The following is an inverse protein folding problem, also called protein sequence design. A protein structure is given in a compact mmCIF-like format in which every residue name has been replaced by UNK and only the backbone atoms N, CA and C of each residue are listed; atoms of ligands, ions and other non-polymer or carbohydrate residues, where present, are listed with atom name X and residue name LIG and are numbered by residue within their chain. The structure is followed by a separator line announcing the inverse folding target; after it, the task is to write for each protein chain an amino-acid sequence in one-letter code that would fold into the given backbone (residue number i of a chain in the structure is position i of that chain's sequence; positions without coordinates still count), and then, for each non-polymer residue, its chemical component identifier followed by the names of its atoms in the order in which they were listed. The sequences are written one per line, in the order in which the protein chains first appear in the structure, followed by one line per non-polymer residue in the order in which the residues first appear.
data_IF_077580935722
#
_entry.id   IF_077580935722
#
_cell.length_a   1.000
_cell.length_b   1.000
_cell.length_c   1.000
_cell.angle_alpha   90.00
_cell.angle_beta   90.00
_cell.angle_gamma   90.00
#
_symmetry.space_group_name_H-M   'P 1'
#
loop_
_entity.id
_entity.type
_entity.pdbx_description
1 polymer ?
#
# COMPACT_ATOMS: atom_id res chain seq x y z
N UNK A 1 25.16 48.25 22.62
CA UNK A 1 23.48 47.99 21.94
C UNK A 1 23.74 46.58 21.10
N UNK A 2 23.35 45.40 22.33
CA UNK A 2 23.66 44.25 21.71
C UNK A 2 22.03 43.62 21.23
N UNK A 3 22.52 43.54 19.86
CA UNK A 3 21.30 43.00 19.11
C UNK A 3 21.10 41.64 18.83
N UNK A 4 20.29 40.73 20.14
CA UNK A 4 19.53 39.53 20.67
C UNK A 4 18.95 39.11 18.64
N UNK A 5 19.55 37.79 17.60
CA UNK A 5 19.01 37.05 17.10
C UNK A 5 17.69 36.68 17.43
N UNK A 6 16.36 36.50 17.70
CA UNK A 6 15.90 35.33 17.86
C UNK A 6 15.42 34.46 16.62
N UNK A 7 16.52 32.96 16.43
CA UNK A 7 16.17 32.23 15.71
C UNK A 7 14.77 31.75 15.80
N UNK A 8 13.31 32.34 15.39
CA UNK A 8 12.39 31.50 15.41
C UNK A 8 12.29 29.88 14.91
N UNK A 9 12.01 29.37 15.25
CA UNK A 9 11.78 27.84 14.55
C UNK A 9 10.70 27.95 13.88
N UNK A 10 10.52 27.66 12.30
CA UNK A 10 9.36 27.01 11.35
C UNK A 10 9.31 26.11 11.46
N UNK A 11 7.88 25.95 12.14
CA UNK A 11 7.35 24.48 11.91
C UNK A 11 6.19 24.41 10.98
N UNK A 12 7.57 23.48 10.28
CA UNK A 12 6.39 23.50 8.71
C UNK A 12 5.22 22.36 9.46
N UNK A 13 4.27 22.40 9.29
CA UNK A 13 2.72 22.23 9.04
C UNK A 13 2.67 20.58 8.20
N UNK A 14 2.89 20.03 8.90
CA UNK A 14 3.03 18.42 8.20
C UNK A 14 1.55 18.19 8.21
N UNK A 15 1.03 18.52 6.86
CA UNK A 15 -0.17 17.98 6.77
C UNK A 15 -1.64 18.09 7.74
N UNK A 16 -1.63 19.55 7.45
CA UNK A 16 -2.78 20.18 8.38
C UNK A 16 -4.37 19.70 8.12
N UNK A 17 -3.94 18.85 6.84
CA UNK A 17 -5.63 17.87 6.64
C UNK A 17 -5.74 16.33 6.63
N UNK A 18 -4.38 16.32 7.09
CA UNK A 18 -4.49 14.64 7.95
C UNK A 18 -4.46 14.55 9.10
N UNK A 19 -5.51 13.67 9.62
CA UNK A 19 -5.77 13.74 10.99
C UNK A 19 -4.46 13.43 11.89
N UNK A 20 -4.14 13.99 12.84
CA UNK A 20 -2.84 13.45 13.47
C UNK A 20 -3.56 12.03 14.37
N UNK A 21 -4.51 11.93 14.89
CA UNK A 21 -4.87 10.75 15.46
C UNK A 21 -6.39 10.63 15.35
N UNK A 22 -7.03 8.65 15.00
CA UNK A 22 -6.01 7.62 15.37
C UNK A 22 -5.71 6.79 13.88
N UNK A 23 -4.27 7.08 13.61
CA UNK A 23 -2.81 6.34 12.89
C UNK A 23 -3.39 5.16 12.81
N UNK A 24 -3.93 4.17 11.96
CA UNK A 24 -3.76 2.74 12.43
C UNK A 24 -2.79 2.13 11.75
N UNK A 25 -2.29 1.33 12.80
CA UNK A 25 -1.20 0.48 12.04
C UNK A 25 -1.37 -0.73 11.59
N UNK A 26 -1.00 -1.35 10.34
CA UNK A 26 -0.64 -2.83 10.07
C UNK A 26 0.01 -3.35 10.16
N UNK A 27 0.65 -4.60 10.60
CA UNK A 27 1.92 -5.37 11.08
C UNK A 27 1.69 -7.03 9.91
N UNK A 28 2.77 -7.32 9.91
CA UNK A 28 2.64 -9.07 9.51
C UNK A 28 4.34 -9.28 9.52
N UNK A 29 4.49 -10.70 10.03
CA UNK A 29 5.96 -11.09 10.54
C UNK A 29 6.70 -11.22 9.07
N UNK A 30 6.02 -11.44 7.68
CA UNK A 30 6.24 -11.27 6.18
C UNK A 30 7.30 -10.88 6.30
N UNK A 31 8.49 -11.24 5.98
CA UNK A 31 10.41 -10.17 5.19
C UNK A 31 9.63 -9.22 4.00
N UNK A 32 10.06 -7.96 4.93
CA UNK A 32 10.00 -6.95 3.51
C UNK A 32 8.20 -6.68 3.43
N UNK A 33 7.44 -7.44 4.53
CA UNK A 33 5.75 -6.27 4.92
C UNK A 33 5.75 -5.00 4.56
N UNK A 34 5.18 -4.40 3.79
CA UNK A 34 5.09 -3.06 3.39
C UNK A 34 6.33 -2.46 2.23
N UNK A 35 6.84 -3.19 1.87
CA UNK A 35 7.46 -2.54 0.94
C UNK A 35 6.94 -1.73 -0.72
N UNK A 36 5.58 -2.26 -0.72
CA UNK A 36 4.78 -1.56 -2.10
C UNK A 36 3.54 -1.91 -0.87
N UNK A 37 2.42 -0.66 -1.26
CA UNK A 37 1.09 -0.18 -1.03
C UNK A 37 0.46 0.42 -2.22
N UNK A 38 -0.85 -0.57 -2.24
CA UNK A 38 -1.67 -0.02 -3.32
C UNK A 38 -2.88 0.35 -2.63
N UNK A 39 -3.69 1.12 -2.76
CA UNK A 39 -4.89 1.94 -2.12
C UNK A 39 -5.98 1.01 -3.27
N UNK A 40 -6.70 0.70 -3.15
CA UNK A 40 -7.74 0.11 -4.06
C UNK A 40 -9.67 0.83 -3.28
N UNK A 41 -10.45 0.89 -3.45
CA UNK A 41 -11.61 1.68 -3.17
C UNK A 41 -12.19 0.99 -1.80
N UNK A 42 -11.67 -0.40 -1.75
CA UNK A 42 -12.35 -1.42 -0.54
C UNK A 42 -11.22 -1.49 0.90
N UNK A 43 -10.28 -1.59 -0.08
CA UNK A 43 -8.64 -2.32 0.74
C UNK A 43 -7.51 -1.40 0.41
N UNK A 44 -6.11 -2.42 0.77
CA UNK A 44 -5.17 -1.94 0.80
C UNK A 44 -4.43 -3.57 -0.04
N UNK A 45 -3.82 -3.19 -1.14
CA UNK A 45 -2.88 -4.54 -0.94
C UNK A 45 -1.33 -3.77 -0.62
N UNK A 46 -0.78 -4.71 0.41
CA UNK A 46 0.43 -4.58 0.64
C UNK A 46 1.41 -5.62 0.40
N UNK A 47 2.63 -5.54 0.04
CA UNK A 47 3.83 -6.46 -0.84
C UNK A 47 4.17 -7.14 0.66
N UNK A 48 5.04 -7.81 0.53
CA UNK A 48 6.19 -8.54 1.01
C UNK A 48 7.33 -9.35 -0.14
N UNK A 49 8.22 -8.70 -0.61
CA UNK A 49 8.41 -9.03 -1.80
C UNK A 49 9.89 -10.01 -1.51
N UNK A 50 10.47 -9.90 -0.11
CA UNK A 50 11.26 -10.56 0.30
C UNK A 50 11.09 -11.84 0.85
N UNK A 51 9.71 -12.01 1.47
CA UNK A 51 9.43 -13.54 2.21
C UNK A 51 9.50 -14.63 1.52
N UNK A 52 9.91 -15.26 2.06
CA UNK A 52 10.10 -16.89 1.11
C UNK A 52 9.24 -18.05 2.12
N UNK A 53 8.41 -18.41 1.68
CA UNK A 53 7.08 -19.42 2.03
C UNK A 53 7.12 -20.88 1.32
N UNK A 54 7.73 -20.93 0.60
CA UNK A 54 8.24 -22.00 -0.04
C UNK A 54 9.86 -22.11 -0.71
N UNK A 55 10.64 -23.35 -0.95
CA UNK A 55 11.89 -23.84 -1.38
C UNK A 55 12.06 -22.98 -2.55
N UNK A 56 11.29 -22.76 -3.46
CA UNK A 56 11.29 -21.84 -4.65
C UNK A 56 10.40 -20.88 -4.83
N UNK A 57 9.65 -20.06 -3.74
CA UNK A 57 8.26 -19.42 -3.78
C UNK A 57 8.54 -18.54 -2.91
N UNK A 58 9.18 -16.76 -3.39
CA UNK A 58 9.34 -15.43 -2.81
C UNK A 58 8.50 -14.78 -2.90
N UNK A 59 8.08 -13.89 -2.36
CA UNK A 59 7.30 -13.01 -2.61
C UNK A 59 5.67 -13.18 -2.13
N UNK A 60 4.99 -12.60 -1.32
CA UNK A 60 3.57 -12.57 -0.94
C UNK A 60 2.83 -11.27 -1.75
N UNK A 61 1.79 -10.68 -1.85
CA UNK A 61 0.96 -10.02 -1.65
C UNK A 61 -0.62 -10.08 -0.64
N UNK A 62 -0.66 -9.15 -0.07
CA UNK A 62 -1.65 -9.11 1.37
C UNK A 62 -3.12 -8.59 0.82
N UNK A 63 -4.09 -8.93 1.17
CA UNK A 63 -5.23 -7.50 1.27
C UNK A 63 -5.65 -7.14 2.36
N UNK A 64 -5.63 -6.09 2.87
CA UNK A 64 -5.51 -5.88 4.13
C UNK A 64 -7.11 -4.32 4.37
N UNK A 65 -8.00 -4.92 5.17
CA UNK A 65 -8.94 -4.08 6.07
C UNK A 65 -8.17 -2.57 6.53
N UNK A 66 -8.54 -2.25 7.40
CA UNK A 66 -8.02 -1.18 8.35
C UNK A 66 -7.25 -1.84 9.27
N UNK A 67 -7.87 -3.22 9.73
CA UNK A 67 -7.52 -3.92 10.84
C UNK A 67 -6.49 -5.35 10.37
N UNK A 68 -6.75 -5.76 9.64
CA UNK A 68 -6.50 -7.19 9.32
C UNK A 68 -5.91 -7.44 8.13
N UNK A 69 -4.79 -7.93 7.89
CA UNK A 69 -4.24 -8.42 6.44
C UNK A 69 -4.07 -10.12 6.37
N UNK A 70 -4.93 -10.34 4.85
CA UNK A 70 -4.86 -12.16 4.44
C UNK A 70 -3.95 -12.35 3.13
N UNK A 71 -3.42 -12.71 3.45
CA UNK A 71 -3.04 -13.56 2.52
C UNK A 71 -3.88 -13.50 1.17
N UNK A 72 -3.21 -12.69 0.03
CA UNK A 72 -3.99 -12.84 -1.49
C UNK A 72 -3.41 -13.85 -2.13
N UNK A 73 -3.88 -15.04 -2.40
CA UNK A 73 -3.65 -16.31 -3.13
C UNK A 73 -4.23 -16.06 -4.55
N UNK A 74 -2.98 -15.69 -5.57
CA UNK A 74 -3.03 -15.77 -7.17
C UNK A 74 -2.12 -16.74 -7.65
N UNK A 75 -3.35 -18.01 -8.43
CA UNK A 75 -2.91 -18.88 -9.39
C UNK A 75 -1.89 -18.90 -10.05
N UNK A 76 -1.38 -17.75 -10.49
CA UNK A 76 0.22 -17.88 -10.97
C UNK A 76 1.39 -17.82 -10.06
N UNK A 77 1.30 -18.17 -9.10
CA UNK A 77 1.92 -18.88 -8.11
C UNK A 77 2.74 -20.17 -8.20
N UNK A 78 1.63 -20.84 -9.19
CA UNK A 78 2.29 -22.48 -9.63
C UNK A 78 3.36 -22.25 -10.72
N UNK A 79 3.80 -21.32 -11.35
CA UNK A 79 5.26 -21.57 -12.84
C UNK A 79 6.33 -20.96 -12.10
N UNK A 80 6.36 -19.86 -11.25
CA UNK A 80 6.98 -18.69 -11.01
C UNK A 80 8.34 -19.22 -9.89
N UNK A 81 9.51 -18.80 -10.08
CA UNK A 81 10.44 -19.53 -8.82
C UNK A 81 11.19 -17.86 -8.38
N UNK A 82 11.04 -18.05 -7.51
CA UNK A 82 11.46 -16.57 -6.35
C UNK A 82 11.48 -15.45 -7.28
N UNK A 83 10.38 -15.08 -7.88
CA UNK A 83 9.88 -13.80 -8.20
C UNK A 83 10.24 -12.63 -7.69
N UNK A 84 10.12 -12.62 -6.52
CA UNK A 84 9.62 -11.53 -5.27
C UNK A 84 8.81 -11.11 -5.70
N UNK A 85 7.39 -11.63 -5.97
CA UNK A 85 5.99 -10.77 -6.04
C UNK A 85 5.75 -9.83 -5.11
N UNK A 86 5.28 -8.57 -5.90
CA UNK A 86 5.32 -7.72 -5.02
C UNK A 86 6.05 -6.77 -4.59
N UNK A 87 7.50 -6.72 -5.47
CA UNK A 87 8.55 -5.96 -5.44
C UNK A 87 7.97 -4.60 -6.58
N UNK A 88 7.44 -4.75 -7.55
CA UNK A 88 6.61 -3.68 -8.08
C UNK A 88 4.92 -3.91 -8.12
N UNK A 89 4.36 -3.31 -7.84
CA UNK A 89 2.76 -3.06 -7.94
C UNK A 89 2.54 -1.77 -8.79
N UNK A 90 1.44 -2.08 -9.43
CA UNK A 90 0.30 -0.56 -9.94
C UNK A 90 -1.13 -0.82 -9.85
N UNK A 91 -1.92 0.28 -10.37
CA UNK A 91 -2.83 -0.09 -10.18
C UNK A 91 -3.35 1.19 -11.03
N UNK A 92 -4.31 0.61 -12.51
CA UNK A 92 -4.49 1.10 -13.10
C UNK A 92 -6.05 2.01 -12.97
N UNK A 93 -6.41 3.20 -12.49
CA UNK A 93 -7.67 3.41 -11.94
C UNK A 93 -8.61 4.00 -13.01
N UNK A 94 -8.30 3.87 -14.63
CA UNK A 94 -9.71 3.86 -15.49
C UNK A 94 -10.21 2.39 -16.07
N UNK A 95 -9.79 0.97 -15.50
CA UNK A 95 -10.12 -0.07 -15.22
C UNK A 95 -11.69 -0.14 -14.68
N UNK A 96 -11.98 0.78 -13.83
CA UNK A 96 -13.11 0.69 -12.97
C UNK A 96 -14.67 0.05 -14.47
N UNK A 97 -14.97 -0.44 -14.17
CA UNK A 97 -16.61 -0.95 -15.02
C UNK A 97 -17.18 0.07 -14.00
N UNK A 98 -17.36 1.41 -14.28
CA UNK A 98 -18.08 1.98 -13.43
C UNK A 98 -19.23 1.27 -14.25
N UNK A 99 -20.26 0.94 -13.18
CA UNK A 99 -21.77 0.36 -13.31
C UNK A 99 -22.52 1.96 -13.62
N UNK A 100 -21.87 2.66 -14.42
CA UNK A 100 -23.18 3.88 -15.15
C UNK A 100 -23.61 3.54 -16.50
N UNK A 101 -24.74 3.24 -16.25
CA UNK A 101 -25.47 3.20 -17.49
C UNK A 101 -25.04 4.10 -18.43
N UNK A 102 -24.70 3.41 -19.97
CA UNK A 102 -24.61 4.36 -21.11
C UNK A 102 -25.86 3.98 -21.45
N UNK A 103 -26.94 5.08 -21.46
CA UNK A 103 -27.83 5.31 -22.36
C UNK A 103 -27.90 6.34 -23.26
N UNK A 104 -27.39 5.97 -24.41
CA UNK A 104 -27.30 6.06 -25.92
C UNK A 104 -28.58 7.34 -25.93
N UNK A 105 -27.42 8.18 -26.94
CA UNK A 105 -28.70 9.55 -27.74
C UNK A 105 -29.72 8.88 -28.12
N UNK A 106 -30.94 9.70 -27.98
CA UNK A 106 -31.90 9.07 -28.81
C UNK A 106 -32.47 10.02 -29.40
#
# INVERSE_FOLDING_TARGET
MRATLFCSVLKAALGFNIDSMPWKSLSNSAAGFGYQVVQRRSDLLVSAPLEQYSKDRRGRIFQCSSDVCKTLFSAEQNTAVNMSLGLTMANDPLTKKDHGEMKGPR
#
